data_IF_317120014501
#
_entry.id   IF_317120014501
#
_cell.length_a   1.000
_cell.length_b   1.000
_cell.length_c   1.000
_cell.angle_alpha   90.00
_cell.angle_beta   90.00
_cell.angle_gamma   90.00
#
_symmetry.space_group_name_H-M   'P 1'
#
loop_
_entity.id
_entity.type
_entity.pdbx_description
1 polymer ?
#
# COMPACT_ATOMS: atom_id res chain seq x y z
N UNK A 1 19.96 33.50 -64.41
CA UNK A 1 21.51 33.52 -65.02
C UNK A 1 22.02 32.45 -63.66
N UNK A 2 21.90 31.04 -64.55
CA UNK A 2 23.10 30.04 -64.23
C UNK A 2 23.93 29.60 -63.28
N UNK A 3 24.08 28.70 -62.81
CA UNK A 3 24.37 27.52 -63.08
C UNK A 3 25.09 26.71 -62.26
N UNK A 4 24.32 25.33 -61.58
CA UNK A 4 25.06 24.29 -61.83
C UNK A 4 25.98 23.84 -61.50
N UNK A 5 26.18 22.53 -60.54
CA UNK A 5 25.96 21.23 -60.73
C UNK A 5 27.71 20.84 -59.60
N UNK A 6 27.39 19.41 -59.45
CA UNK A 6 27.93 17.87 -59.57
C UNK A 6 28.20 17.55 -58.30
N UNK A 7 27.41 16.64 -57.39
CA UNK A 7 28.08 14.90 -57.34
C UNK A 7 29.40 14.69 -57.18
N UNK A 8 29.42 14.19 -56.04
CA UNK A 8 30.20 12.85 -56.08
C UNK A 8 30.27 12.10 -55.26
N UNK A 9 29.72 10.81 -56.04
CA UNK A 9 29.67 9.44 -55.39
C UNK A 9 31.12 9.14 -54.24
N UNK A 10 30.92 8.35 -53.33
CA UNK A 10 31.83 7.39 -52.40
C UNK A 10 31.54 6.45 -51.91
N UNK A 11 31.46 5.43 -52.37
CA UNK A 11 31.35 3.78 -52.10
C UNK A 11 32.80 3.48 -50.73
N UNK A 12 32.22 3.44 -49.56
CA UNK A 12 32.86 1.67 -49.15
C UNK A 12 31.82 1.25 -48.01
N UNK A 13 31.49 0.46 -48.46
CA UNK A 13 31.72 -1.15 -47.87
C UNK A 13 32.32 -1.37 -45.96
N UNK A 14 31.69 -2.18 -45.57
CA UNK A 14 31.37 -2.91 -43.86
C UNK A 14 31.34 -2.45 -43.04
N UNK A 15 31.07 -3.37 -41.76
CA UNK A 15 30.54 -4.23 -41.31
C UNK A 15 29.43 -4.44 -40.52
N UNK A 16 28.52 -5.29 -41.03
CA UNK A 16 27.34 -5.37 -39.96
C UNK A 16 27.98 -6.12 -38.36
N UNK A 17 27.61 -5.71 -37.27
CA UNK A 17 27.72 -6.37 -36.01
C UNK A 17 26.46 -5.84 -35.55
N UNK A 18 25.47 -7.22 -35.59
CA UNK A 18 24.14 -6.77 -34.87
C UNK A 18 24.19 -6.86 -33.50
N UNK A 19 24.32 -6.03 -32.71
CA UNK A 19 23.43 -6.04 -31.07
C UNK A 19 22.62 -5.82 -31.49
N UNK A 20 22.09 -7.15 -31.03
CA UNK A 20 20.85 -7.51 -30.48
C UNK A 20 20.51 -6.50 -29.18
N UNK A 21 19.80 -5.31 -29.30
CA UNK A 21 18.71 -4.55 -28.18
C UNK A 21 17.92 -5.60 -28.02
N UNK A 22 18.26 -6.08 -26.71
CA UNK A 22 16.48 -7.01 -25.45
C UNK A 22 16.14 -5.80 -25.52
N UNK A 23 14.54 -5.92 -25.68
CA UNK A 23 13.96 -5.04 -24.67
C UNK A 23 13.85 -4.98 -23.51
N UNK A 24 14.07 -3.47 -23.13
CA UNK A 24 13.86 -2.62 -21.85
C UNK A 24 12.69 -2.86 -21.56
N UNK A 25 12.45 -4.01 -20.79
CA UNK A 25 10.92 -3.67 -20.25
C UNK A 25 11.23 -2.51 -19.15
N UNK A 26 10.57 -1.38 -19.86
CA UNK A 26 9.91 -0.30 -19.24
C UNK A 26 9.11 -0.51 -18.07
N UNK A 27 9.30 -0.85 -16.74
CA UNK A 27 8.78 -0.62 -15.67
C UNK A 27 8.02 0.51 -15.82
N UNK A 28 6.87 0.50 -16.21
CA UNK A 28 5.50 1.27 -15.80
C UNK A 28 6.11 1.36 -14.54
N UNK A 29 6.11 2.76 -14.25
CA UNK A 29 5.72 3.19 -12.81
C UNK A 29 4.68 3.45 -12.97
N UNK A 30 3.62 2.70 -12.13
CA UNK A 30 2.21 2.91 -11.87
C UNK A 30 1.72 4.50 -11.48
N UNK A 31 1.51 5.06 -11.93
CA UNK A 31 1.00 6.54 -11.37
C UNK A 31 0.34 6.37 -10.29
N UNK A 32 0.87 6.93 -9.22
CA UNK A 32 0.69 7.11 -7.61
C UNK A 32 -0.87 6.77 -7.73
N UNK A 33 -1.35 5.99 -7.58
CA UNK A 33 -2.80 5.66 -6.63
C UNK A 33 -2.96 7.25 -6.02
N UNK A 34 -3.78 8.08 -6.54
CA UNK A 34 -4.80 8.86 -5.84
C UNK A 34 -5.44 8.98 -4.51
N UNK A 35 -4.80 9.12 -3.26
CA UNK A 35 -5.25 9.15 -2.08
C UNK A 35 -7.07 9.48 -2.11
N UNK A 36 -7.70 8.68 -1.24
CA UNK A 36 -8.71 8.63 -1.21
C UNK A 36 -9.16 9.78 -0.34
N UNK A 37 -9.54 11.17 -0.84
CA UNK A 37 -10.20 12.45 -0.11
C UNK A 37 -11.47 12.04 -0.17
N UNK A 38 -12.55 12.31 1.56
CA UNK A 38 -13.84 12.31 1.09
C UNK A 38 -14.13 13.80 0.59
N UNK A 39 -13.67 14.96 1.04
CA UNK A 39 -13.91 16.13 0.71
C UNK A 39 -14.19 16.12 -1.15
N UNK A 40 -12.99 15.36 -1.35
CA UNK A 40 -13.26 15.37 -2.96
C UNK A 40 -14.12 14.34 -3.48
N UNK A 41 -14.90 13.50 -2.74
CA UNK A 41 -15.64 12.60 -3.17
C UNK A 41 -17.18 13.09 -3.26
N UNK A 42 -17.52 12.47 -4.53
CA UNK A 42 -19.04 13.15 -5.08
C UNK A 42 -19.85 12.55 -4.32
N UNK A 43 -19.98 11.83 -3.40
CA UNK A 43 -21.14 11.07 -2.59
C UNK A 43 -21.09 12.17 -1.34
N UNK A 44 -20.08 12.30 -0.90
CA UNK A 44 -19.97 12.93 0.28
C UNK A 44 -20.29 14.86 -0.22
N UNK A 45 -19.80 15.19 -1.44
CA UNK A 45 -19.76 16.53 -1.88
C UNK A 45 -21.98 16.93 -2.06
N UNK A 46 -22.11 15.64 -2.92
CA UNK A 46 -23.75 16.04 -2.90
C UNK A 46 -24.44 15.21 -1.44
N UNK A 47 -24.37 15.12 -0.89
CA UNK A 47 -24.92 14.73 0.49
C UNK A 47 -24.58 15.87 1.58
N UNK A 48 -23.25 16.43 1.65
CA UNK A 48 -23.76 17.34 2.41
C UNK A 48 -24.01 18.93 1.58
N UNK A 49 -23.94 19.20 0.46
CA UNK A 49 -24.17 20.40 -0.26
C UNK A 49 -25.85 21.10 -0.06
N UNK A 50 -26.00 22.08 0.54
CA UNK A 50 -27.04 22.59 0.75
C UNK A 50 -27.82 22.55 -0.72
N UNK A 51 -26.98 23.20 -1.48
CA UNK A 51 -27.45 23.29 -3.22
C UNK A 51 -26.50 22.79 -3.80
N UNK A 52 -27.20 21.96 -5.04
CA UNK A 52 -26.43 21.29 -6.15
C UNK A 52 -27.14 22.03 -7.35
N UNK A 53 -26.30 21.90 -8.63
CA UNK A 53 -27.23 22.46 -10.11
C UNK A 53 -26.31 22.04 -11.03
N UNK A 54 -27.10 22.31 -12.19
CA UNK A 54 -25.83 22.34 -13.27
C UNK A 54 -25.77 23.84 -14.34
N UNK A 55 -24.49 23.94 -14.04
CA UNK A 55 -24.40 25.72 -14.36
C UNK A 55 -23.33 25.30 -15.85
N UNK A 56 -23.69 26.32 -16.96
CA UNK A 56 -22.92 27.07 -17.63
C UNK A 56 -21.67 27.88 -17.36
N UNK A 57 -20.65 27.85 -17.63
CA UNK A 57 -19.22 28.82 -16.71
C UNK A 57 -19.84 29.88 -17.94
N UNK A 58 -19.80 31.07 -17.48
CA UNK A 58 -19.69 32.21 -18.70
C UNK A 58 -18.74 33.09 -18.56
N UNK A 59 -17.91 33.29 -17.20
CA UNK A 59 -16.58 33.91 -17.16
C UNK A 59 -15.74 33.18 -15.94
N UNK A 60 -14.53 33.28 -15.83
CA UNK A 60 -13.64 33.42 -14.96
C UNK A 60 -13.01 33.93 -14.17
N UNK A 61 -12.17 34.36 -13.17
CA UNK A 61 -12.15 35.17 -12.49
C UNK A 61 -10.86 34.27 -11.57
N UNK A 62 -9.62 34.82 -11.05
CA UNK A 62 -8.56 34.13 -10.61
C UNK A 62 -9.37 33.33 -8.83
N UNK A 63 -9.97 33.33 -8.48
CA UNK A 63 -10.91 32.74 -7.53
C UNK A 63 -12.14 32.95 -7.49
N UNK A 64 -12.84 32.84 -8.42
CA UNK A 64 -14.42 33.37 -8.60
C UNK A 64 -14.79 32.84 -10.24
N UNK A 65 -15.79 32.32 -10.50
CA UNK A 65 -16.19 31.98 -11.39
C UNK A 65 -17.74 32.41 -11.37
N UNK A 66 -18.37 33.44 -12.66
CA UNK A 66 -19.50 33.24 -12.62
C UNK A 66 -20.33 32.23 -13.70
N UNK A 67 -21.27 31.91 -13.14
CA UNK A 67 -22.07 30.52 -13.47
C UNK A 67 -23.13 31.20 -13.72
N UNK A 68 -24.11 30.66 -15.02
CA UNK A 68 -25.63 30.68 -15.79
C UNK A 68 -26.19 29.32 -14.93
N UNK A 69 -26.73 29.39 -13.95
CA UNK A 69 -27.71 27.59 -13.23
C UNK A 69 -28.36 27.71 -14.69
N UNK A 70 -28.70 26.31 -15.24
CA UNK A 70 -29.52 25.63 -16.08
C UNK A 70 -30.45 24.98 -15.39
N UNK A 71 -29.64 24.15 -14.38
CA UNK A 71 -30.83 23.32 -13.88
C UNK A 71 -30.50 23.39 -12.04
N UNK A 72 -31.61 23.30 -11.32
CA UNK A 72 -31.35 22.51 -9.74
C UNK A 72 -31.76 21.41 -9.57
N UNK A 73 -30.51 20.81 -9.06
CA UNK A 73 -30.62 19.23 -9.04
C UNK A 73 -30.88 19.19 -7.23
N UNK A 74 -30.58 20.20 -6.29
CA UNK A 74 -31.44 20.42 -4.42
C UNK A 74 -30.86 21.78 -4.56
N UNK A 75 -31.73 22.06 -3.74
CA UNK A 75 -31.61 23.27 -2.92
C UNK A 75 -31.71 23.38 -1.37
N UNK A 76 -31.77 24.27 -1.24
CA UNK A 76 -32.53 24.32 0.63
C UNK A 76 -32.64 26.30 0.77
N UNK A 77 -34.00 26.20 0.68
CA UNK A 77 -35.17 27.23 0.79
C UNK A 77 -35.29 27.98 -0.73
N UNK A 78 -34.86 28.57 -1.28
CA UNK A 78 -35.17 29.40 -2.42
C UNK A 78 -34.19 29.61 -3.24
N UNK A 79 -32.93 29.41 -2.99
CA UNK A 79 -31.75 29.27 -3.93
C UNK A 79 -31.19 27.93 -3.65
N UNK A 80 -30.35 27.87 -5.12
CA UNK A 80 -30.32 28.83 -6.40
C UNK A 80 -31.85 28.40 -6.91
N UNK A 81 -31.99 29.47 -8.04
CA UNK A 81 -33.33 29.68 -9.27
C UNK A 81 -32.42 29.29 -10.34
N UNK A 82 -33.11 28.14 -11.19
CA UNK A 82 -33.47 28.24 -12.21
C UNK A 82 -33.16 29.33 -13.50
N UNK A 83 -32.21 29.83 -14.36
CA UNK A 83 -31.62 30.79 -15.14
C UNK A 83 -31.26 31.72 -14.72
N UNK A 84 -31.05 31.35 -13.35
CA UNK A 84 -30.30 32.10 -12.46
C UNK A 84 -28.51 33.05 -12.96
N UNK A 85 -27.71 33.97 -12.81
CA UNK A 85 -26.63 34.22 -12.42
C UNK A 85 -26.09 33.64 -11.19
N UNK A 86 -24.98 33.10 -11.43
CA UNK A 86 -24.48 33.19 -9.76
C UNK A 86 -23.36 33.60 -9.92
N UNK A 87 -22.08 34.89 -8.95
CA UNK A 87 -21.25 34.50 -9.00
C UNK A 87 -20.55 33.51 -7.50
N UNK A 88 -20.06 32.31 -8.41
CA UNK A 88 -18.92 31.04 -7.30
C UNK A 88 -18.22 31.58 -7.06
N UNK A 89 -17.77 31.80 -5.55
CA UNK A 89 -16.42 31.86 -4.98
C UNK A 89 -15.83 30.42 -5.10
N UNK A 90 -14.46 30.15 -5.56
CA UNK A 90 -13.94 29.22 -5.72
C UNK A 90 -13.12 28.49 -4.68
N UNK A 91 -13.09 27.51 -3.83
CA UNK A 91 -12.19 27.44 -2.88
C UNK A 91 -10.90 27.46 -2.81
N UNK A 92 -9.55 28.06 -2.28
CA UNK A 92 -8.29 27.90 -2.93
C UNK A 92 -7.81 27.03 -2.33
N UNK A 93 -8.27 25.96 -0.87
CA UNK A 93 -7.98 25.04 -0.31
C UNK A 93 -8.02 23.88 -0.79
N UNK A 94 -8.31 23.45 -1.79
CA UNK A 94 -7.98 21.97 -2.09
C UNK A 94 -6.50 21.43 -2.18
N UNK A 95 -5.96 21.92 -1.54
CA UNK A 95 -4.10 21.32 -1.77
C UNK A 95 -4.32 19.77 -0.80
N UNK A 96 -4.90 20.18 0.37
CA UNK A 96 -4.60 18.78 1.32
C UNK A 96 -5.42 17.29 0.12
N UNK A 97 -5.90 17.38 -0.77
CA UNK A 97 -6.97 16.46 -1.47
C UNK A 97 -6.08 16.01 -2.97
N UNK A 98 -5.85 16.99 -3.48
CA UNK A 98 -5.45 16.80 -4.90
C UNK A 98 -4.60 17.55 -5.60
N UNK A 99 -3.97 18.32 -4.72
CA UNK A 99 -2.75 19.36 -5.48
C UNK A 99 -3.40 20.41 -6.43
N UNK A 100 -3.27 20.93 -6.78
CA UNK A 100 -3.39 22.07 -7.36
C UNK A 100 -4.51 22.12 -8.31
N UNK A 101 -5.70 22.76 -8.06
CA UNK A 101 -6.96 23.30 -8.81
C UNK A 101 -6.77 23.50 -10.26
N UNK A 102 -6.41 22.94 -10.91
CA UNK A 102 -6.36 22.52 -12.26
C UNK A 102 -7.69 22.02 -13.00
N UNK A 103 -8.82 22.00 -12.63
CA UNK A 103 -9.27 21.87 -13.60
C UNK A 103 -9.43 23.18 -14.67
N UNK A 104 -9.07 23.48 -15.84
CA UNK A 104 -9.28 24.18 -16.86
C UNK A 104 -11.12 23.86 -17.04
N UNK A 105 -11.78 24.78 -16.31
CA UNK A 105 -13.11 25.45 -16.59
C UNK A 105 -13.15 25.89 -17.66
N UNK A 106 -13.91 25.33 -18.89
CA UNK A 106 -13.89 25.81 -19.90
C UNK A 106 -15.25 26.87 -20.36
N UNK A 107 -15.09 27.90 -20.54
CA UNK A 107 -16.32 28.24 -21.15
C UNK A 107 -17.15 27.67 -22.35
N UNK A 108 -18.64 28.32 -21.99
CA UNK A 108 -19.78 26.99 -22.56
C UNK A 108 -20.07 25.45 -21.91
N UNK A 109 -19.07 25.29 -21.46
CA UNK A 109 -19.25 23.54 -21.11
C UNK A 109 -20.36 23.72 -19.36
N UNK A 110 -21.35 22.18 -19.48
CA UNK A 110 -22.08 22.64 -18.58
C UNK A 110 -21.24 21.64 -17.39
N UNK A 111 -21.24 21.93 -15.69
CA UNK A 111 -20.39 21.38 -14.79
C UNK A 111 -21.99 21.25 -13.58
N UNK A 112 -22.16 20.28 -13.11
CA UNK A 112 -22.37 20.33 -11.68
C UNK A 112 -21.52 21.05 -10.45
N UNK A 113 -22.33 21.68 -9.78
CA UNK A 113 -22.01 22.91 -9.15
C UNK A 113 -21.95 22.06 -7.60
N UNK A 114 -21.50 21.67 -6.57
CA UNK A 114 -21.96 21.70 -4.82
C UNK A 114 -22.13 22.98 -3.98
N UNK A 115 -22.63 23.58 -3.93
CA UNK A 115 -22.16 25.22 -3.31
C UNK A 115 -23.52 24.85 -1.76
N UNK A 116 -22.28 26.17 -1.36
CA UNK A 116 -23.61 26.26 0.14
C UNK A 116 -23.84 28.25 -0.42
N UNK A 117 -24.48 29.31 0.32
CA UNK A 117 -24.48 30.33 0.48
C UNK A 117 -23.96 30.54 1.84
N UNK A 118 -23.27 31.38 1.91
CA UNK A 118 -22.39 32.43 3.33
C UNK A 118 -22.58 34.15 2.99
N UNK A 119 -23.77 33.92 3.60
CA UNK A 119 -24.60 35.76 3.86
C UNK A 119 -25.15 35.70 2.17
N UNK A 120 -24.44 36.75 1.71
CA UNK A 120 -24.67 37.26 0.13
C UNK A 120 -23.48 36.40 -0.80
N UNK A 121 -22.53 35.28 -0.55
CA UNK A 121 -21.75 35.09 -1.42
C UNK A 121 -22.21 33.36 -1.57
N UNK A 122 -21.88 32.83 -2.93
CA UNK A 122 -22.19 31.84 -3.33
C UNK A 122 -20.85 31.01 -3.34
N UNK A 123 -20.22 29.95 -2.38
CA UNK A 123 -19.10 28.95 -2.03
C UNK A 123 -19.16 27.65 -2.32
N UNK A 124 -18.61 27.55 -3.72
CA UNK A 124 -18.47 26.17 -3.73
C UNK A 124 -17.85 25.29 -3.04
N UNK A 125 -18.30 23.86 -2.52
CA UNK A 125 -17.84 23.04 -1.98
C UNK A 125 -16.73 21.87 -2.49
N UNK A 126 -16.14 22.57 -3.58
CA UNK A 126 -14.97 21.48 -4.16
C UNK A 126 -14.67 22.48 -5.47
N UNK A 127 -14.13 21.62 -6.10
CA UNK A 127 -14.34 21.78 -8.04
C UNK A 127 -15.80 21.74 -8.40
N UNK A 128 -15.90 22.50 -9.29
CA UNK A 128 -17.23 21.92 -10.36
C UNK A 128 -16.72 21.31 -10.97
N UNK A 129 -17.51 20.00 -11.18
CA UNK A 129 -17.33 18.73 -12.36
C UNK A 129 -18.39 18.53 -13.63
N UNK A 130 -17.25 18.20 -14.37
CA UNK A 130 -18.13 17.97 -15.48
C UNK A 130 -19.30 17.16 -15.73
N UNK A 131 -20.56 17.42 -16.34
CA UNK A 131 -21.62 16.93 -16.35
C UNK A 131 -21.30 15.34 -17.18
N UNK A 132 -21.59 14.07 -16.86
CA UNK A 132 -21.24 13.41 -17.42
C UNK A 132 -22.77 12.33 -16.51
N UNK A 133 -23.32 11.50 -17.56
CA UNK A 133 -24.45 10.61 -17.21
C UNK A 133 -23.84 9.72 -15.86
N UNK A 134 -22.88 9.24 -16.04
CA UNK A 134 -22.46 8.53 -14.82
C UNK A 134 -22.38 9.03 -13.48
N UNK A 135 -21.55 10.69 -13.80
CA UNK A 135 -21.66 11.47 -12.92
C UNK A 135 -23.60 11.82 -12.41
N UNK A 136 -24.64 12.01 -13.21
CA UNK A 136 -25.53 12.45 -12.54
C UNK A 136 -26.56 11.19 -12.47
N UNK A 137 -26.27 9.96 -12.35
CA UNK A 137 -26.94 8.60 -11.96
C UNK A 137 -26.46 8.90 -10.61
N UNK A 138 -25.04 8.67 -10.23
CA UNK A 138 -24.57 8.63 -8.59
C UNK A 138 -25.03 10.14 -7.90
N UNK A 139 -25.37 10.56 -8.39
CA UNK A 139 -25.93 12.11 -7.52
C UNK A 139 -27.36 12.07 -7.48
N UNK A 140 -27.86 11.45 -8.32
CA UNK A 140 -29.10 10.59 -8.12
C UNK A 140 -29.71 10.06 -7.33
N UNK A 141 -28.81 8.90 -7.10
CA UNK A 141 -28.89 7.64 -6.05
C UNK A 141 -28.58 8.31 -4.91
N UNK A 142 -27.78 9.35 -4.69
CA UNK A 142 -27.61 10.06 -3.34
C UNK A 142 -29.13 10.91 -2.64
N UNK A 143 -29.42 11.46 -3.39
CA UNK A 143 -30.48 11.95 -3.00
C UNK A 143 -31.68 11.65 -2.90
N UNK A 144 -31.87 10.02 -3.17
CA UNK A 144 -32.85 9.28 -2.41
C UNK A 144 -33.27 9.07 -1.54
N UNK A 145 -34.27 9.25 -0.73
CA UNK A 145 -34.91 8.41 0.45
C UNK A 145 -34.08 7.13 1.61
N UNK A 146 -33.92 7.34 1.96
CA UNK A 146 -32.70 6.08 2.72
C UNK A 146 -31.30 5.87 2.65
N UNK A 147 -30.92 6.47 1.28
CA UNK A 147 -29.41 6.69 1.25
C UNK A 147 -28.25 6.59 2.22
N UNK A 148 -28.42 6.91 3.28
CA UNK A 148 -27.52 6.72 3.86
C UNK A 148 -27.34 5.55 4.62
N UNK A 149 -26.47 5.17 4.66
CA UNK A 149 -26.85 4.00 6.24
C UNK A 149 -25.20 3.80 7.22
N UNK A 150 -25.17 3.81 8.43
CA UNK A 150 -24.27 3.39 9.32
C UNK A 150 -23.09 2.86 8.99
N UNK A 151 -21.98 3.00 9.52
CA UNK A 151 -20.60 2.55 9.10
C UNK A 151 -20.71 1.25 9.46
N UNK A 152 -20.24 0.25 8.74
CA UNK A 152 -19.80 -0.78 9.31
C UNK A 152 -18.43 -1.81 8.95
N UNK A 153 -17.76 -2.09 9.38
CA UNK A 153 -16.04 -2.65 9.26
C UNK A 153 -15.88 -4.26 9.61
N UNK A 154 -15.58 -4.83 8.62
CA UNK A 154 -14.93 -6.34 8.67
C UNK A 154 -13.69 -6.63 9.62
N UNK A 155 -13.97 -7.68 10.62
CA UNK A 155 -13.10 -8.16 11.76
C UNK A 155 -12.28 -8.07 11.02
N UNK A 156 -10.48 -7.54 11.41
CA UNK A 156 -9.20 -7.37 11.30
C UNK A 156 -8.35 -8.60 12.15
N UNK A 157 -7.52 -8.97 11.05
CA UNK A 157 -6.83 -10.19 11.45
C UNK A 157 -5.53 -9.71 12.02
N UNK A 158 -5.35 -10.08 13.75
CA UNK A 158 -4.25 -10.25 14.47
C UNK A 158 -2.27 -10.35 13.67
N UNK A 159 -1.81 -9.95 14.14
CA UNK A 159 -0.51 -10.02 12.68
C UNK A 159 0.91 -10.20 14.56
N UNK A 160 1.47 -11.50 13.52
CA UNK A 160 2.94 -11.64 14.47
C UNK A 160 3.99 -11.55 13.59
N UNK A 161 5.13 -10.32 13.88
CA UNK A 161 6.02 -10.10 12.81
C UNK A 161 7.31 -10.30 13.45
N UNK A 162 8.57 -10.62 12.74
CA UNK A 162 9.97 -10.32 13.53
C UNK A 162 10.34 -8.66 13.62
N UNK A 163 11.40 -8.56 14.47
CA UNK A 163 11.49 -7.43 14.61
C UNK A 163 12.54 -6.75 13.32
N UNK A 164 12.23 -5.89 12.37
CA UNK A 164 12.59 -5.34 11.03
C UNK A 164 11.81 -5.45 10.11
N UNK A 165 10.97 -6.41 10.02
CA UNK A 165 9.94 -6.62 9.18
C UNK A 165 8.92 -5.50 9.02
N UNK A 166 8.63 -5.97 7.85
CA UNK A 166 6.79 -4.83 7.19
C UNK A 166 5.61 -5.80 8.23
N UNK A 167 4.95 -4.43 8.91
CA UNK A 167 3.39 -5.12 8.91
C UNK A 167 2.70 -4.15 8.12
N UNK A 168 1.75 -5.26 8.29
CA UNK A 168 0.42 -4.47 7.26
C UNK A 168 -0.87 -4.68 7.70
N UNK A 169 -1.62 -3.87 8.31
CA UNK A 169 -3.04 -3.83 8.59
C UNK A 169 -3.84 -3.40 7.54
N UNK A 170 -5.23 -4.31 7.17
CA UNK A 170 -5.65 -3.59 6.32
C UNK A 170 -7.85 -3.91 7.11
N UNK A 171 -8.41 -2.60 6.92
CA UNK A 171 -9.51 -2.25 7.26
C UNK A 171 -10.50 -1.92 6.36
N UNK A 172 -11.21 -3.17 5.67
CA UNK A 172 -12.68 -2.56 4.97
C UNK A 172 -13.82 -2.10 5.91
N UNK A 173 -13.96 -1.09 5.12
CA UNK A 173 -15.46 -0.54 5.34
C UNK A 173 -16.67 -0.19 4.66
N UNK A 174 -17.90 -0.57 5.38
CA UNK A 174 -18.44 0.37 4.22
C UNK A 174 -19.74 1.05 5.19
N UNK A 175 -20.15 2.08 4.33
CA UNK A 175 -21.03 2.94 4.42
C UNK A 175 -21.49 3.64 3.24
N UNK A 176 -22.77 4.47 3.81
CA UNK A 176 -23.14 5.25 2.81
C UNK A 176 -23.82 7.15 3.17
N UNK A 177 -23.31 7.88 2.87
CA UNK A 177 -21.63 8.02 1.88
C UNK A 177 -20.46 7.39 2.46
N UNK A 178 -19.56 6.87 1.89
CA UNK A 178 -18.30 6.04 2.22
C UNK A 178 -17.69 6.39 3.29
N UNK A 179 -17.67 5.65 4.30
CA UNK A 179 -16.62 6.51 5.69
C UNK A 179 -15.80 6.81 5.30
N UNK A 180 -15.39 7.69 6.62
CA UNK A 180 -14.00 8.31 7.13
C UNK A 180 -13.32 7.65 8.05
N UNK A 181 -12.24 6.53 7.41
CA UNK A 181 -11.37 5.72 8.11
C UNK A 181 -9.99 6.62 8.74
N UNK A 182 -9.65 6.37 10.17
CA UNK A 182 -9.04 6.49 11.07
C UNK A 182 -8.30 5.52 11.54
N UNK A 183 -7.12 5.36 12.10
CA UNK A 183 -6.39 4.35 12.94
C UNK A 183 -5.60 5.16 14.28
N UNK A 184 -5.88 4.22 15.19
CA UNK A 184 -5.59 4.43 16.40
C UNK A 184 -4.38 3.19 16.93
N UNK A 185 -3.66 3.51 17.48
CA UNK A 185 -2.56 2.34 18.22
C UNK A 185 -2.91 2.97 19.63
N UNK A 186 -3.39 2.06 20.93
CA UNK A 186 -3.40 2.07 22.18
C UNK A 186 -4.32 2.98 22.59
N UNK A 187 -5.67 3.78 21.38
CA UNK A 187 -6.24 4.30 21.51
C UNK A 187 -5.79 5.95 21.20
N UNK A 188 -5.00 6.03 20.85
CA UNK A 188 -3.95 7.51 20.64
C UNK A 188 -3.64 7.54 19.06
N UNK A 189 -4.94 8.77 18.46
CA UNK A 189 -4.55 8.71 16.73
C UNK A 189 -3.32 7.87 15.61
N UNK A 190 -3.22 7.37 15.36
CA UNK A 190 -1.95 7.40 14.43
C UNK A 190 -1.24 8.43 13.43
N UNK A 191 -2.07 9.16 13.40
CA UNK A 191 -1.84 10.91 12.44
C UNK A 191 -1.10 11.43 13.36
N UNK A 192 -1.12 11.27 14.64
CA UNK A 192 -0.43 12.21 15.79
C UNK A 192 0.92 11.56 16.05
N UNK A 193 1.26 10.55 15.43
CA UNK A 193 2.54 9.77 15.91
C UNK A 193 3.23 10.00 14.35
N UNK A 194 4.07 11.09 15.01
CA UNK A 194 5.30 11.34 13.84
C UNK A 194 6.33 10.78 13.61
N UNK A 195 6.53 9.32 13.22
CA UNK A 195 7.34 8.54 12.59
C UNK A 195 6.86 7.40 11.47
N UNK A 196 8.11 8.42 10.67
CA UNK A 196 7.96 8.19 9.15
C UNK A 196 7.86 6.94 8.97
N UNK A 197 7.93 5.97 9.35
CA UNK A 197 7.39 4.90 8.77
C UNK A 197 6.23 4.26 9.23
N UNK A 198 5.55 5.04 9.83
CA UNK A 198 4.26 4.64 10.00
C UNK A 198 3.66 5.11 8.35
N UNK A 199 3.08 4.77 7.77
CA UNK A 199 2.03 4.87 6.39
C UNK A 199 0.95 4.58 6.50
N UNK A 200 -0.24 5.33 6.21
CA UNK A 200 -1.63 5.40 5.90
C UNK A 200 -2.28 5.60 4.50
N UNK A 201 -2.65 4.62 4.40
CA UNK A 201 -3.37 4.61 2.79
C UNK A 201 -5.02 4.68 2.59
N UNK A 202 -5.43 5.38 2.56
CA UNK A 202 -6.94 5.59 2.71
C UNK A 202 -7.70 5.54 0.93
N UNK A 203 -8.47 4.64 1.02
CA UNK A 203 -9.09 4.47 -0.39
C UNK A 203 -10.41 4.51 0.27
N UNK A 204 -11.65 4.62 -0.80
CA UNK A 204 -13.40 4.39 -0.46
C UNK A 204 -13.45 3.94 0.36
N UNK A 205 -13.11 2.76 0.46
CA UNK A 205 -14.00 1.64 1.28
C UNK A 205 -13.06 0.69 2.03
N UNK A 206 -11.90 1.21 1.88
CA UNK A 206 -10.61 0.31 2.89
C UNK A 206 -9.35 1.22 3.29
N UNK A 207 -9.15 1.07 4.31
CA UNK A 207 -7.86 1.16 4.53
C UNK A 207 -6.73 0.71 5.00
N UNK A 208 -5.39 1.10 4.66
CA UNK A 208 -4.02 0.16 5.03
C UNK A 208 -3.33 1.42 5.91
N UNK A 209 -3.04 0.71 7.11
CA UNK A 209 -1.48 0.95 7.70
C UNK A 209 -0.75 0.34 7.49
N UNK A 210 0.41 0.59 7.20
CA UNK A 210 1.86 -0.15 7.09
C UNK A 210 2.43 0.22 8.01
N UNK A 211 3.32 -0.67 8.33
CA UNK A 211 4.68 0.17 9.65
C UNK A 211 5.90 -0.78 9.18
N UNK A 212 6.82 0.04 8.70
CA UNK A 212 8.32 -0.32 8.26
C UNK A 212 9.02 -0.84 9.33
N UNK A 213 9.91 -1.50 8.91
CA UNK A 213 10.94 -2.28 10.25
C UNK A 213 10.03 -1.94 11.33
N UNK A 214 9.23 -2.93 11.61
CA UNK A 214 8.79 -3.27 13.25
C UNK A 214 9.52 -3.13 14.11
N UNK A 215 9.73 -2.63 15.02
CA UNK A 215 9.86 -2.44 16.81
C UNK A 215 9.31 -2.89 17.48
N UNK A 216 9.99 -3.59 18.71
CA UNK A 216 9.75 -3.96 20.05
C UNK A 216 8.23 -3.08 20.36
N UNK A 217 8.11 -1.44 20.27
CA UNK A 217 7.40 -0.59 20.91
C UNK A 217 6.37 -0.41 20.09
N UNK A 218 6.25 -1.18 18.65
CA UNK A 218 4.84 -1.46 17.62
C UNK A 218 4.19 -2.86 18.22
N UNK A 219 4.61 -3.33 19.02
CA UNK A 219 3.91 -4.31 19.84
C UNK A 219 2.33 -3.76 20.53
N UNK A 220 1.24 -3.75 19.87
CA UNK A 220 0.03 -2.81 20.17
C UNK A 220 -1.27 -3.52 19.99
N UNK A 221 -1.99 -2.36 20.57
CA UNK A 221 -3.57 -3.27 19.97
C UNK A 221 -3.64 -1.94 19.09
N UNK A 222 -3.85 -2.37 17.65
CA UNK A 222 -4.39 -1.19 16.77
C UNK A 222 -5.50 -1.77 16.58
N UNK A 223 -6.44 0.21 16.32
CA UNK A 223 -7.83 -0.15 16.04
C UNK A 223 -8.75 0.69 14.72
N UNK A 224 -8.81 0.11 14.09
CA UNK A 224 -9.54 1.09 12.64
C UNK A 224 -11.22 1.67 13.24
N UNK A 225 -11.30 2.62 13.16
CA UNK A 225 -12.81 3.48 13.25
C UNK A 225 -13.04 4.21 12.38
N UNK A 226 -14.29 3.60 11.69
CA UNK A 226 -14.77 4.46 10.54
C UNK A 226 -15.83 4.94 10.94
N UNK A 227 -15.82 6.20 10.61
CA UNK A 227 -17.43 7.11 10.79
C UNK A 227 -18.16 7.26 9.09
N UNK A 228 -19.21 7.10 9.81
CA UNK A 228 -20.24 7.26 8.28
C UNK A 228 -20.83 8.56 8.49
N UNK A 229 -21.96 8.93 7.84
CA UNK A 229 -22.18 10.06 7.78
C UNK A 229 -23.88 10.11 9.37
N UNK A 230 -24.52 9.04 9.05
CA UNK A 230 -25.11 8.46 10.25
C UNK A 230 -24.67 7.47 11.25
N UNK A 231 -25.05 7.46 12.35
CA UNK A 231 -25.12 6.48 13.45
C UNK A 231 -23.29 6.93 14.10
N UNK A 232 -23.17 5.89 15.33
CA UNK A 232 -21.66 5.71 15.51
C UNK A 232 -20.99 5.42 15.22
N UNK A 233 -19.36 5.96 15.44
CA UNK A 233 -18.20 5.16 14.47
C UNK A 233 -18.30 3.37 14.40
N UNK A 234 -18.24 2.60 13.92
CA UNK A 234 -17.89 1.12 13.53
C UNK A 234 -16.56 1.35 14.05
N UNK A 235 -15.81 0.41 15.03
CA UNK A 235 -14.02 -0.57 15.39
C UNK A 235 -13.91 -1.95 14.49
N UNK A 236 -13.49 -1.55 14.52
CA UNK A 236 -12.50 -3.45 13.85
C UNK A 236 -11.08 -3.23 14.98
N UNK A 237 -10.38 -3.67 15.46
CA UNK A 237 -8.71 -4.54 16.60
C UNK A 237 -8.75 -5.28 15.81
N UNK A 238 -7.01 -4.96 16.15
CA UNK A 238 -5.90 -6.05 15.94
C UNK A 238 -4.64 -6.13 16.15
N UNK A 239 -4.09 -7.38 17.27
CA UNK A 239 -2.96 -7.19 17.86
C UNK A 239 -1.93 -7.30 17.19
N UNK A 240 -0.64 -6.46 17.31
CA UNK A 240 0.24 -6.69 16.66
C UNK A 240 1.19 -7.26 17.21
N UNK A 241 2.16 -8.52 17.25
CA UNK A 241 3.27 -8.66 17.94
C UNK A 241 4.18 -8.67 17.52
N UNK A 242 5.47 -7.96 17.89
CA UNK A 242 6.46 -7.62 17.23
C UNK A 242 7.32 -8.84 17.85
N UNK A 243 8.11 -10.21 17.44
CA UNK A 243 9.01 -10.73 17.89
C UNK A 243 10.52 -10.80 17.69
N UNK A 244 11.44 -11.24 18.42
CA UNK A 244 12.83 -10.44 18.53
C UNK A 244 13.31 -11.36 16.92
N UNK A 245 14.26 -10.89 16.42
CA UNK A 245 15.05 -11.57 15.48
C UNK A 245 15.28 -13.15 16.02
N UNK A 246 15.14 -13.84 15.10
CA UNK A 246 15.36 -15.27 15.74
C UNK A 246 16.77 -15.28 15.06
N UNK A 247 17.95 -14.94 16.36
CA UNK A 247 19.28 -15.33 16.09
C UNK A 247 19.10 -16.70 16.25
N UNK A 248 19.09 -16.98 15.14
CA UNK A 248 19.99 -18.84 15.48
C UNK A 248 21.42 -18.21 16.25
N UNK A 249 21.14 -17.71 17.77
CA UNK A 249 22.34 -18.42 18.43
C UNK A 249 22.73 -20.16 18.44
N UNK A 250 23.87 -20.21 17.79
CA UNK A 250 23.90 -21.79 17.67
C UNK A 250 23.27 -22.69 19.34
N UNK A 251 22.24 -22.62 19.70
CA UNK A 251 22.18 -23.40 20.70
C UNK A 251 23.74 -24.30 21.32
N UNK A 252 24.27 -24.07 21.95
CA UNK A 252 25.59 -25.03 22.22
C UNK A 252 25.31 -26.18 22.96
N UNK A 253 23.43 -25.87 23.19
CA UNK A 253 22.75 -27.46 23.66
C UNK A 253 22.68 -28.33 22.18
N UNK A 254 22.28 -28.01 20.95
CA UNK A 254 22.32 -28.67 20.42
C UNK A 254 23.90 -29.75 19.50
N UNK A 255 25.10 -28.67 20.26
CA UNK A 255 26.16 -29.48 19.89
C UNK A 255 26.46 -31.07 20.61
N UNK A 256 25.85 -32.09 20.43
CA UNK A 256 26.33 -32.95 21.13
C UNK A 256 27.43 -33.18 22.44
N UNK A 257 27.27 -33.42 23.74
CA UNK A 257 28.32 -33.49 24.42
C UNK A 257 29.41 -34.48 23.94
N UNK A 258 31.01 -34.58 24.45
CA UNK A 258 31.67 -34.86 24.23
C UNK A 258 31.22 -36.60 24.40
N UNK A 259 31.46 -37.48 23.42
CA UNK A 259 31.22 -38.97 23.60
C UNK A 259 31.82 -39.35 25.24
N UNK A 260 30.90 -40.06 25.92
CA UNK A 260 31.35 -40.64 27.32
C UNK A 260 32.03 -42.12 27.08
N UNK A 261 32.99 -41.74 25.97
CA UNK A 261 33.25 -43.04 26.02
C UNK A 261 34.98 -43.01 26.40
N UNK A 262 35.83 -44.10 27.05
CA UNK A 262 37.57 -43.89 27.30
C UNK A 262 38.35 -43.47 26.56
N UNK A 263 38.26 -43.66 24.87
CA UNK A 263 39.02 -43.11 23.84
C UNK A 263 37.72 -42.29 22.92
N UNK A 264 37.71 -41.41 22.86
CA UNK A 264 36.67 -40.76 21.77
C UNK A 264 37.26 -41.22 20.25
N UNK A 265 38.86 -40.78 20.49
CA UNK A 265 39.57 -40.82 19.07
C UNK A 265 39.46 -42.09 18.10
N UNK A 266 39.05 -43.22 18.94
CA UNK A 266 38.64 -44.48 18.04
C UNK A 266 37.72 -44.55 17.60
N UNK A 267 36.60 -43.92 17.68
CA UNK A 267 35.29 -43.89 17.61
C UNK A 267 35.35 -43.14 15.88
N UNK A 268 35.49 -42.03 16.12
CA UNK A 268 36.18 -41.02 14.69
C UNK A 268 36.94 -41.51 14.04
N UNK A 269 37.45 -41.72 12.75
CA UNK A 269 38.06 -41.60 12.22
C UNK A 269 38.61 -40.30 11.62
N UNK A 270 40.47 -40.33 10.99
CA UNK A 270 40.67 -39.46 9.84
C UNK A 270 40.47 -38.05 11.01
N UNK A 271 40.68 -37.83 12.69
CA UNK A 271 40.43 -37.04 13.24
C UNK A 271 39.61 -35.90 13.71
N UNK A 272 38.16 -37.14 12.74
CA UNK A 272 36.90 -36.27 13.82
C UNK A 272 36.68 -36.32 14.95
N UNK A 273 35.53 -35.45 15.31
CA UNK A 273 35.23 -35.49 16.54
C UNK A 273 34.16 -36.23 17.10
N UNK A 274 33.97 -36.77 17.61
CA UNK A 274 33.19 -37.84 18.63
C UNK A 274 31.90 -36.75 19.17
N UNK A 275 30.64 -36.26 18.94
CA UNK A 275 29.76 -35.94 19.89
C UNK A 275 28.80 -37.27 20.02
N UNK A 276 28.60 -36.94 21.35
CA UNK A 276 26.96 -37.65 21.91
C UNK A 276 25.69 -36.93 22.25
N UNK A 277 24.50 -37.29 21.48
CA UNK A 277 23.22 -36.79 21.70
C UNK A 277 22.29 -37.30 22.61
N UNK A 278 22.58 -37.00 23.73
CA UNK A 278 21.72 -37.31 24.68
C UNK A 278 19.50 -37.59 24.08
N UNK A 279 19.29 -36.75 23.57
CA UNK A 279 17.88 -36.74 23.35
C UNK A 279 17.41 -38.04 22.21
N UNK A 280 18.38 -38.65 21.69
CA UNK A 280 18.32 -39.55 21.05
C UNK A 280 19.29 -40.80 21.54
N UNK A 281 20.07 -40.99 22.17
CA UNK A 281 21.12 -41.50 22.52
C UNK A 281 22.25 -42.47 21.30
N UNK A 282 22.78 -41.16 20.80
CA UNK A 282 23.03 -41.49 19.45
C UNK A 282 24.20 -40.64 19.33
N UNK A 283 25.71 -41.60 18.65
CA UNK A 283 26.98 -41.24 18.21
C UNK A 283 26.79 -40.33 17.15
N UNK A 284 27.41 -39.61 16.90
CA UNK A 284 28.22 -39.17 15.68
C UNK A 284 29.46 -37.91 15.39
N UNK A 285 29.97 -38.04 14.02
CA UNK A 285 31.35 -37.79 14.32
C UNK A 285 31.35 -36.09 13.22
N UNK A 286 32.10 -35.43 14.11
CA UNK A 286 31.68 -34.17 13.05
C UNK A 286 33.15 -34.21 12.47
N UNK A 287 33.36 -34.48 11.06
CA UNK A 287 34.28 -34.76 10.04
C UNK A 287 35.11 -33.39 9.99
N UNK A 288 36.99 -33.79 9.89
CA UNK A 288 37.32 -32.43 9.21
C UNK A 288 37.33 -32.34 8.48
N UNK A 289 37.49 -31.00 7.11
CA UNK A 289 37.77 -30.69 5.99
C UNK A 289 38.20 -31.59 5.26
N UNK A 290 37.59 -32.48 4.16
CA UNK A 290 38.28 -33.20 3.40
C UNK A 290 37.71 -35.10 3.54
N UNK A 291 36.68 -35.08 4.34
CA UNK A 291 36.46 -36.33 5.14
C UNK A 291 35.02 -36.31 5.60
N UNK A 292 34.28 -37.59 4.91
CA UNK A 292 32.96 -37.41 5.04
C UNK A 292 32.51 -38.91 5.58
N UNK A 293 31.15 -39.62 5.84
CA UNK A 293 31.22 -40.53 6.45
C UNK A 293 30.28 -40.92 7.99
N UNK A 294 29.81 -41.32 8.05
CA UNK A 294 29.00 -41.90 9.41
C UNK A 294 30.10 -41.66 11.11
N UNK A 295 31.57 -42.52 10.29
CA UNK A 295 32.76 -42.02 11.24
C UNK A 295 33.96 -41.51 10.59
N UNK A 296 33.70 -40.55 9.51
CA UNK A 296 34.54 -40.11 8.59
C UNK A 296 35.10 -40.60 8.13
N UNK A 297 34.79 -41.87 7.49
CA UNK A 297 35.68 -43.15 6.98
C UNK A 297 36.22 -42.67 5.58
N UNK A 298 35.51 -41.55 4.91
CA UNK A 298 35.64 -41.51 3.20
C UNK A 298 36.24 -40.20 3.33
N UNK A 299 37.19 -40.41 2.09
CA UNK A 299 37.80 -39.37 1.82
C UNK A 299 37.12 -38.52 0.63
N UNK A 300 36.66 -37.06 0.94
CA UNK A 300 36.30 -36.40 -0.15
C UNK A 300 36.88 -36.21 -1.30
N UNK A 301 36.88 -36.67 -2.25
CA UNK A 301 37.46 -36.30 -3.92
C UNK A 301 36.57 -35.72 -4.73
N UNK A 302 35.72 -35.07 -4.09
CA UNK A 302 34.71 -34.41 -4.99
C UNK A 302 35.75 -32.39 -5.36
N UNK A 303 36.08 -31.96 -6.93
CA UNK A 303 36.31 -31.06 -6.57
C UNK A 303 36.02 -29.78 -6.15
N UNK A 304 36.27 -28.90 -5.63
CA UNK A 304 36.12 -27.59 -5.33
C UNK A 304 34.89 -26.87 -6.19
N UNK A 305 33.88 -26.95 -5.19
CA UNK A 305 33.03 -25.50 -5.63
C UNK A 305 31.84 -26.37 -4.95
N UNK A 306 31.30 -26.16 -3.81
CA UNK A 306 30.14 -25.71 -3.07
C UNK A 306 30.47 -26.07 -1.01
N UNK A 307 30.31 -24.65 -1.29
CA UNK A 307 30.47 -24.40 0.20
C UNK A 307 29.03 -24.55 1.04
N UNK A 308 28.55 -25.93 1.21
CA UNK A 308 27.07 -26.22 1.73
C UNK A 308 27.47 -27.75 2.72
N UNK A 309 28.15 -27.37 3.97
CA UNK A 309 27.96 -28.11 4.73
C UNK A 309 26.64 -29.42 5.12
N UNK A 310 26.91 -30.41 4.71
CA UNK A 310 25.48 -31.29 4.69
C UNK A 310 25.93 -32.25 5.72
N UNK A 311 24.85 -31.79 6.93
CA UNK A 311 24.95 -32.89 8.01
C UNK A 311 24.19 -33.74 7.74
N UNK A 312 23.75 -35.12 7.14
CA UNK A 312 23.20 -36.02 7.28
C UNK A 312 22.94 -36.58 8.67
N UNK A 313 22.02 -37.04 9.09
CA UNK A 313 21.80 -37.35 10.52
C UNK A 313 20.69 -38.15 10.03
N UNK A 314 20.76 -39.44 10.58
CA UNK A 314 19.95 -41.00 10.35
C UNK A 314 19.17 -40.97 11.22
N UNK A 315 18.25 -40.65 11.67
CA UNK A 315 17.34 -40.81 12.03
C UNK A 315 16.67 -41.81 11.93
N UNK A 316 16.59 -43.34 12.62
CA UNK A 316 15.82 -44.48 12.04
C UNK A 316 14.54 -44.95 12.12
N UNK A 317 13.85 -43.28 10.76
CA UNK A 317 12.62 -43.54 10.37
C UNK A 317 12.38 -42.90 9.14
N UNK A 318 11.72 -43.40 8.20
CA UNK A 318 11.71 -43.39 6.55
C UNK A 318 11.84 -41.63 6.16
N UNK A 319 12.39 -41.15 6.79
CA UNK A 319 12.09 -39.09 6.47
C UNK A 319 13.90 -38.81 6.53
N UNK A 320 14.44 -38.28 5.22
CA UNK A 320 15.75 -37.29 5.43
C UNK A 320 15.36 -36.28 5.27
N UNK A 321 15.89 -35.76 6.85
CA UNK A 321 15.78 -34.14 6.97
C UNK A 321 17.14 -33.76 7.13
N UNK A 322 17.29 -32.80 6.41
CA UNK A 322 18.87 -31.62 5.93
C UNK A 322 19.12 -31.28 7.76
N UNK A 323 19.81 -31.67 8.98
CA UNK A 323 20.38 -30.24 9.79
C UNK A 323 21.21 -29.93 9.19
#
# INVERSE_FOLDING_TARGET
MKASARAAVCWALLCCVGALAAPRHEGGLAAPRRRYCERADVAWRAYRAPAAFEARVQSLARDAATVQVHRVLRRQGHWPRDNSIIRLKLPKDSLECTGRFEVPLKNRRNYIVFAERRGHTAVALGPPLKRTGKLMRRIRAVYQPGYSSPARVEPMQSVRVTRGNRVRLECNASARPPPRISWYKDGNPVADIALRRFRVQNFRRRSVLVIRHARREDTARYECRAQGAVGPPAVATANVSVLPPVTAAPDTTTLGAPCPMPDPSSYCLNGGTCLFFELVQEQACKCPEGFNGQRCENKDVSNRSSMYHSYTCKLGLSTSYYC
#
